data_IF_807752499151
#
_entry.id   IF_807752499151
#
_cell.length_a   1.000
_cell.length_b   1.000
_cell.length_c   1.000
_cell.angle_alpha   90.00
_cell.angle_beta   90.00
_cell.angle_gamma   90.00
#
_symmetry.space_group_name_H-M   'P 1'
#
loop_
_entity.id
_entity.type
_entity.pdbx_description
1 polymer ?
#
# COMPACT_ATOMS: atom_id res chain seq x y z
N UNK A 1 -5.26 -36.34 -62.24
CA UNK A 1 -4.49 -37.90 -61.57
C UNK A 1 -2.82 -36.85 -61.54
N UNK A 2 -3.15 -36.72 -59.76
CA UNK A 2 -1.52 -36.43 -59.12
C UNK A 2 -1.48 -36.82 -57.92
N UNK A 3 -0.85 -37.55 -57.46
CA UNK A 3 -0.06 -38.64 -56.95
C UNK A 3 0.48 -38.35 -55.50
N UNK A 4 0.04 -38.81 -54.42
CA UNK A 4 0.04 -38.08 -52.65
C UNK A 4 1.40 -39.02 -52.74
N UNK A 5 2.25 -38.00 -51.80
CA UNK A 5 3.28 -38.73 -51.27
C UNK A 5 3.05 -39.00 -49.54
N UNK A 6 3.20 -40.56 -49.33
CA UNK A 6 3.03 -40.76 -47.98
C UNK A 6 4.45 -40.32 -47.46
N UNK A 7 4.71 -39.63 -46.70
CA UNK A 7 5.68 -39.49 -45.56
C UNK A 7 5.36 -39.88 -44.18
N UNK A 8 5.73 -40.63 -43.22
CA UNK A 8 5.79 -41.55 -42.04
C UNK A 8 7.00 -40.56 -41.90
N UNK A 9 7.18 -40.31 -40.59
CA UNK A 9 8.29 -39.99 -39.18
C UNK A 9 8.32 -41.21 -38.56
N UNK A 10 9.48 -41.75 -38.97
CA UNK A 10 10.20 -42.56 -37.76
C UNK A 10 10.60 -42.42 -36.17
N UNK A 11 9.57 -43.53 -35.24
CA UNK A 11 10.03 -43.41 -34.30
C UNK A 11 11.71 -44.16 -34.11
N UNK A 12 12.24 -43.26 -33.41
CA UNK A 12 13.72 -43.16 -33.05
C UNK A 12 14.34 -42.24 -32.42
N UNK A 13 14.25 -42.03 -31.06
CA UNK A 13 14.74 -41.38 -30.40
C UNK A 13 14.45 -41.63 -28.97
N UNK A 14 15.22 -42.18 -28.00
CA UNK A 14 15.41 -42.85 -26.63
C UNK A 14 14.83 -41.41 -26.00
N UNK A 15 13.70 -41.78 -25.05
CA UNK A 15 13.47 -41.14 -23.70
C UNK A 15 14.30 -42.16 -22.81
N UNK A 16 15.11 -41.66 -22.51
CA UNK A 16 15.93 -41.42 -21.00
C UNK A 16 15.06 -40.89 -20.29
N UNK A 17 14.76 -41.54 -18.75
CA UNK A 17 14.40 -41.20 -17.59
C UNK A 17 14.94 -40.09 -17.26
N UNK A 18 13.76 -39.00 -17.23
CA UNK A 18 13.51 -37.76 -17.19
C UNK A 18 12.58 -37.05 -16.44
N UNK A 19 11.87 -37.51 -15.13
CA UNK A 19 11.04 -36.60 -14.01
C UNK A 19 9.69 -36.09 -14.60
N UNK A 20 8.76 -36.97 -14.14
CA UNK A 20 7.67 -36.60 -13.91
C UNK A 20 6.63 -34.96 -13.91
N UNK A 21 7.21 -34.34 -13.71
CA UNK A 21 7.16 -32.94 -12.83
C UNK A 21 6.73 -32.14 -13.93
N UNK A 22 7.02 -32.04 -15.43
CA UNK A 22 6.61 -31.33 -16.28
C UNK A 22 5.24 -31.64 -17.24
N UNK A 23 4.62 -32.89 -16.54
CA UNK A 23 3.28 -33.35 -17.19
C UNK A 23 2.48 -33.44 -16.09
N UNK A 24 3.05 -33.32 -14.88
CA UNK A 24 1.99 -32.84 -14.09
C UNK A 24 1.49 -30.88 -13.63
N UNK A 25 3.03 -30.60 -13.86
CA UNK A 25 2.29 -29.02 -14.18
C UNK A 25 1.35 -28.91 -15.24
N UNK A 26 1.91 -29.51 -16.40
CA UNK A 26 0.91 -28.88 -17.81
C UNK A 26 -0.23 -29.78 -17.14
N UNK A 27 -0.94 -30.47 -16.59
CA UNK A 27 -2.26 -30.58 -16.50
C UNK A 27 -3.07 -29.63 -15.51
N UNK A 28 -1.97 -29.39 -14.26
CA UNK A 28 -2.61 -28.50 -13.76
C UNK A 28 -3.08 -27.41 -13.91
N UNK A 29 -2.29 -26.80 -15.26
CA UNK A 29 -2.29 -25.13 -15.91
C UNK A 29 -3.32 -25.44 -16.72
N UNK A 30 -4.28 -26.94 -17.13
CA UNK A 30 -5.37 -27.15 -18.04
C UNK A 30 -6.33 -26.81 -17.03
N UNK A 31 -6.04 -27.62 -15.89
CA UNK A 31 -7.21 -27.31 -14.97
C UNK A 31 -7.86 -25.76 -14.77
N UNK A 32 -6.61 -24.90 -13.99
CA UNK A 32 -7.03 -23.90 -13.94
C UNK A 32 -7.53 -23.23 -14.94
N UNK A 33 -7.29 -23.60 -16.45
CA UNK A 33 -7.67 -22.91 -17.43
C UNK A 33 -9.23 -23.18 -17.72
N UNK A 34 -9.54 -24.36 -17.82
CA UNK A 34 -10.29 -24.73 -17.69
C UNK A 34 -11.80 -24.46 -16.66
N UNK A 35 -11.18 -23.79 -15.50
CA UNK A 35 -11.91 -23.12 -14.46
C UNK A 35 -12.21 -21.41 -15.14
N UNK A 36 -11.36 -21.18 -15.42
CA UNK A 36 -11.91 -20.07 -15.54
C UNK A 36 -12.60 -19.58 -17.24
N UNK A 37 -12.43 -20.62 -17.65
CA UNK A 37 -13.40 -20.83 -18.81
C UNK A 37 -14.85 -20.81 -18.27
N UNK A 38 -14.66 -21.66 -17.47
CA UNK A 38 -16.42 -21.80 -17.16
C UNK A 38 -16.87 -20.75 -16.34
N UNK A 39 -16.27 -19.95 -15.97
CA UNK A 39 -16.46 -18.85 -15.22
C UNK A 39 -16.67 -18.69 -13.76
N UNK A 40 -17.48 -17.51 -13.61
CA UNK A 40 -18.02 -17.14 -12.15
C UNK A 40 -19.44 -16.74 -12.59
N UNK A 41 -20.16 -17.44 -11.98
CA UNK A 41 -21.82 -17.18 -12.32
C UNK A 41 -22.14 -16.09 -10.99
N UNK A 42 -22.49 -15.20 -11.67
CA UNK A 42 -23.16 -14.31 -10.63
C UNK A 42 -24.49 -14.66 -10.58
N UNK A 43 -24.92 -14.54 -8.98
CA UNK A 43 -26.27 -14.50 -8.64
C UNK A 43 -27.19 -13.62 -9.13
N UNK A 44 -28.11 -14.37 -10.37
CA UNK A 44 -29.09 -13.23 -10.79
C UNK A 44 -30.43 -12.92 -9.81
N UNK A 45 -29.98 -10.96 -9.77
CA UNK A 45 -30.23 -10.52 -8.88
C UNK A 45 -31.61 -10.26 -9.38
N UNK A 46 -32.81 -10.04 -8.91
CA UNK A 46 -33.84 -9.50 -9.91
C UNK A 46 -33.83 -8.24 -9.58
N UNK A 47 -33.44 -7.58 -10.24
CA UNK A 47 -33.78 -5.46 -10.14
C UNK A 47 -35.24 -5.63 -10.14
N UNK A 48 -36.05 -6.00 -9.13
CA UNK A 48 -37.47 -5.49 -8.80
C UNK A 48 -37.51 -3.77 -9.13
N UNK A 49 -36.35 -2.91 -9.07
CA UNK A 49 -36.40 -1.42 -9.33
C UNK A 49 -36.97 -1.04 -10.69
N UNK A 50 -38.64 -0.96 -10.71
CA UNK A 50 -39.14 -0.41 -11.76
C UNK A 50 -38.38 1.00 -12.32
N UNK A 51 -37.83 1.40 -13.27
CA UNK A 51 -37.31 2.70 -13.60
C UNK A 51 -38.64 3.58 -13.25
N UNK A 52 -38.27 4.74 -11.84
CA UNK A 52 -38.65 5.44 -11.47
C UNK A 52 -39.10 6.68 -12.90
N UNK A 53 -40.09 6.86 -13.48
CA UNK A 53 -40.82 7.54 -14.25
C UNK A 53 -40.99 9.09 -13.51
N UNK A 54 -40.03 9.82 -13.76
CA UNK A 54 -39.58 11.11 -13.23
C UNK A 54 -40.78 11.72 -14.56
N UNK A 55 -41.49 12.54 -14.12
CA UNK A 55 -42.87 13.21 -14.86
C UNK A 55 -41.35 14.38 -15.63
N UNK A 56 -40.57 14.88 -15.18
CA UNK A 56 -39.97 15.77 -15.63
C UNK A 56 -38.08 14.70 -15.69
N UNK A 57 -37.53 15.20 -16.61
CA UNK A 57 -35.96 14.75 -16.82
C UNK A 57 -35.15 16.00 -15.55
N UNK A 58 -34.09 15.49 -14.63
CA UNK A 58 -33.40 15.79 -13.84
C UNK A 58 -32.90 17.16 -14.38
N UNK A 59 -32.65 17.42 -15.82
CA UNK A 59 -32.45 18.00 -16.77
C UNK A 59 -33.31 19.55 -16.67
N UNK A 60 -34.85 18.77 -16.86
CA UNK A 60 -35.81 19.79 -17.47
C UNK A 60 -36.19 20.22 -15.94
N UNK A 61 -35.60 20.06 -14.83
CA UNK A 61 -36.70 20.34 -13.68
C UNK A 61 -35.73 21.12 -13.22
N UNK A 62 -34.50 20.81 -13.24
CA UNK A 62 -32.57 22.03 -13.32
C UNK A 62 -33.42 23.59 -14.21
N UNK A 63 -33.72 23.13 -15.47
CA UNK A 63 -33.24 24.06 -16.38
C UNK A 63 -35.35 25.43 -15.77
N UNK A 64 -36.10 24.23 -15.62
CA UNK A 64 -37.15 25.07 -14.70
C UNK A 64 -36.54 25.91 -13.53
N UNK A 65 -35.57 25.08 -12.65
CA UNK A 65 -35.20 26.04 -11.62
C UNK A 65 -34.42 27.08 -11.97
N UNK A 66 -33.82 26.82 -12.96
CA UNK A 66 -32.88 28.27 -13.24
C UNK A 66 -33.55 29.44 -13.94
N UNK A 67 -34.61 29.19 -14.99
CA UNK A 67 -35.35 29.78 -15.53
C UNK A 67 -36.35 30.81 -14.70
N UNK A 68 -36.51 29.81 -13.60
CA UNK A 68 -37.40 30.70 -11.96
C UNK A 68 -36.64 31.28 -11.13
N UNK A 69 -35.26 31.17 -11.20
CA UNK A 69 -34.41 31.91 -10.44
C UNK A 69 -34.37 30.92 -8.87
N UNK A 70 -35.18 30.07 -9.05
CA UNK A 70 -35.88 29.77 -7.77
C UNK A 70 -34.60 29.41 -6.48
N UNK A 71 -33.14 30.19 -6.43
CA UNK A 71 -32.25 29.88 -5.46
C UNK A 71 -31.58 31.12 -5.96
N UNK A 72 -31.26 31.70 -4.58
CA UNK A 72 -30.53 32.48 -4.25
C UNK A 72 -29.18 32.70 -4.08
N UNK A 73 -28.45 33.05 -4.44
CA UNK A 73 -26.86 33.29 -4.47
C UNK A 73 -26.41 33.82 -2.89
N UNK A 74 -25.95 33.01 -1.83
CA UNK A 74 -25.51 33.90 -0.89
C UNK A 74 -24.26 34.72 -0.93
N UNK A 75 -24.33 36.32 -0.97
CA UNK A 75 -23.87 37.25 -1.31
C UNK A 75 -22.27 37.11 -1.03
N UNK A 76 -21.52 36.32 -1.21
CA UNK A 76 -20.19 36.66 -0.61
C UNK A 76 -19.39 37.78 -1.58
N UNK A 77 -18.62 37.94 -0.54
CA UNK A 77 -18.05 39.62 -1.33
C UNK A 77 -17.09 39.21 -2.64
N UNK A 78 -17.97 39.80 -3.60
CA UNK A 78 -17.10 40.44 -4.93
C UNK A 78 -16.18 41.43 -4.69
N UNK A 79 -16.49 42.59 -4.35
CA UNK A 79 -15.61 43.79 -4.07
C UNK A 79 -15.04 44.22 -3.21
N UNK A 80 -14.47 43.05 -2.54
CA UNK A 80 -13.46 43.25 -1.23
C UNK A 80 -13.66 43.97 0.26
N UNK A 81 -15.24 44.18 0.08
CA UNK A 81 -15.49 45.21 0.85
C UNK A 81 -15.88 44.34 2.31
N UNK A 82 -15.09 44.11 3.76
CA UNK A 82 -15.09 43.74 4.56
C UNK A 82 -16.14 44.06 5.51
N UNK A 83 -17.01 42.88 5.90
CA UNK A 83 -18.14 43.30 6.79
C UNK A 83 -18.35 43.93 7.45
N UNK A 84 -18.50 45.12 7.90
CA UNK A 84 -17.68 45.96 9.33
C UNK A 84 -17.81 46.04 10.58
N UNK A 85 -18.64 44.28 10.65
CA UNK A 85 -18.62 43.33 12.02
C UNK A 85 -16.90 43.25 12.81
N UNK A 86 -16.16 43.31 11.19
CA UNK A 86 -14.61 42.83 12.02
C UNK A 86 -13.82 44.19 11.61
N UNK A 87 -13.73 44.88 12.98
CA UNK A 87 -13.41 45.92 13.02
C UNK A 87 -11.99 46.37 13.21
N UNK A 88 -11.31 44.89 13.56
CA UNK A 88 -10.13 44.95 14.02
C UNK A 88 -9.61 43.77 12.59
N UNK A 89 -8.10 44.28 12.01
CA UNK A 89 -7.53 43.82 10.74
C UNK A 89 -7.24 42.54 11.43
N UNK A 90 -7.58 41.62 10.80
CA UNK A 90 -7.60 39.98 10.88
C UNK A 90 -5.47 39.18 11.21
N UNK A 91 -5.06 40.38 11.12
CA UNK A 91 -3.65 40.25 11.00
C UNK A 91 -2.70 40.56 12.38
N UNK A 92 -3.94 41.89 12.76
CA UNK A 92 -3.51 42.63 14.08
C UNK A 92 -4.20 41.26 15.16
N UNK A 93 -5.27 41.17 14.74
CA UNK A 93 -5.87 40.15 15.76
C UNK A 93 -4.97 38.96 15.97
N UNK A 94 -4.57 38.37 14.82
CA UNK A 94 -3.34 37.06 14.77
C UNK A 94 -2.20 37.77 15.89
N UNK A 95 -1.73 38.31 15.35
CA UNK A 95 -0.15 39.14 16.19
C UNK A 95 -0.57 39.59 17.67
N UNK A 96 -1.70 40.05 18.30
CA UNK A 96 -2.46 39.91 19.56
C UNK A 96 -2.85 38.44 20.04
N UNK A 97 -2.98 37.59 19.68
CA UNK A 97 -3.01 36.33 19.65
C UNK A 97 -1.45 35.41 20.57
N UNK A 98 -0.64 35.94 19.45
CA UNK A 98 0.66 35.52 19.29
C UNK A 98 1.30 36.11 20.03
N UNK A 99 1.18 37.46 20.59
CA UNK A 99 1.45 37.88 21.77
C UNK A 99 1.30 38.03 22.94
N UNK A 100 -0.13 37.64 23.05
CA UNK A 100 -0.46 37.11 24.60
C UNK A 100 -0.38 35.71 24.64
N UNK A 101 -0.22 34.95 23.68
CA UNK A 101 0.46 32.99 23.85
C UNK A 101 0.50 32.83 25.50
N UNK A 102 -1.08 32.40 26.04
CA UNK A 102 -0.91 31.71 26.76
C UNK A 102 -0.07 30.11 27.48
N UNK A 103 1.15 30.25 28.41
CA UNK A 103 1.88 28.95 28.00
C UNK A 103 1.08 27.51 27.70
N UNK A 104 1.77 26.60 26.42
CA UNK A 104 0.89 25.68 25.80
C UNK A 104 1.29 24.47 27.37
N UNK A 105 0.49 23.65 27.36
CA UNK A 105 0.18 22.91 28.45
C UNK A 105 1.70 21.78 27.81
N UNK A 106 1.73 21.26 28.85
CA UNK A 106 3.07 20.10 28.58
C UNK A 106 2.28 18.86 27.78
N UNK A 107 2.98 18.20 26.83
CA UNK A 107 2.48 16.95 26.22
C UNK A 107 1.89 16.25 26.84
N UNK A 108 2.88 15.74 28.11
CA UNK A 108 2.38 15.26 29.15
C UNK A 108 1.04 14.98 29.57
N UNK A 109 0.65 16.27 30.28
CA UNK A 109 -0.80 16.74 30.33
C UNK A 109 -1.82 16.62 29.49
N UNK A 110 -1.94 16.73 28.20
CA UNK A 110 -2.80 16.60 27.24
C UNK A 110 -3.35 15.60 27.05
N UNK A 111 -4.62 14.92 27.83
CA UNK A 111 -5.21 13.53 27.16
C UNK A 111 -5.28 13.75 25.79
N UNK A 112 -4.90 12.56 25.37
CA UNK A 112 -4.87 12.29 24.21
C UNK A 112 -6.02 11.44 23.69
N UNK A 113 -6.99 11.93 22.56
CA UNK A 113 -7.96 10.52 22.26
C UNK A 113 -7.61 9.28 22.47
N UNK A 114 -8.69 8.31 23.26
CA UNK A 114 -7.90 6.90 23.18
C UNK A 114 -7.82 6.43 21.91
N UNK A 115 -6.94 5.91 21.79
CA UNK A 115 -6.43 5.33 21.06
C UNK A 115 -7.45 3.90 20.47
N UNK A 116 -8.01 4.16 19.32
CA UNK A 116 -9.20 4.10 18.29
C UNK A 116 -8.96 2.40 18.76
N UNK A 117 -10.05 2.00 19.33
CA UNK A 117 -10.28 0.79 19.29
C UNK A 117 -10.03 -0.01 18.17
N UNK A 118 -8.66 -1.11 18.57
CA UNK A 118 -7.90 -2.27 17.60
C UNK A 118 -8.79 -2.74 16.42
N UNK A 119 -8.87 -1.87 15.39
CA UNK A 119 -9.01 -2.31 14.38
C UNK A 119 -8.15 -3.40 14.01
N UNK A 120 -9.53 -4.58 12.93
CA UNK A 120 -9.04 -5.64 12.94
C UNK A 120 -7.39 -5.65 12.40
N UNK A 121 -6.00 -6.25 13.01
CA UNK A 121 -5.06 -5.53 12.56
C UNK A 121 -4.38 -5.22 10.82
N UNK A 122 -4.36 -4.71 10.37
CA UNK A 122 -4.48 -4.68 8.61
C UNK A 122 -3.40 -5.63 8.49
N UNK A 123 -3.08 -6.37 7.55
CA UNK A 123 -1.72 -6.92 7.17
C UNK A 123 -0.51 -6.47 6.88
N UNK A 124 -0.38 -5.45 7.09
CA UNK A 124 0.92 -4.27 7.22
C UNK A 124 0.84 -4.28 9.00
N UNK A 125 0.39 -3.86 9.72
CA UNK A 125 0.27 -3.84 10.94
C UNK A 125 0.59 -5.08 11.54
N UNK A 126 0.09 -6.60 10.65
CA UNK A 126 0.27 -7.79 11.73
C UNK A 126 2.15 -7.81 10.82
N UNK A 127 2.32 -7.57 10.10
CA UNK A 127 3.92 -7.83 9.54
C UNK A 127 4.97 -7.07 10.45
N UNK A 128 4.29 -5.31 10.50
CA UNK A 128 4.94 -4.81 11.63
C UNK A 128 5.15 -5.31 12.92
N UNK A 129 4.34 -6.13 13.50
CA UNK A 129 4.71 -6.79 14.74
C UNK A 129 5.12 -7.54 14.46
N UNK A 130 5.13 -8.88 14.04
CA UNK A 130 5.84 -9.75 13.85
C UNK A 130 7.13 -9.84 13.39
N UNK A 131 7.62 -8.39 12.80
CA UNK A 131 8.92 -7.81 12.50
C UNK A 131 9.25 -7.29 14.00
N UNK A 132 8.76 -6.96 14.58
CA UNK A 132 9.14 -6.31 16.25
C UNK A 132 8.90 -7.15 17.12
N UNK A 133 8.37 -8.39 16.73
CA UNK A 133 8.92 -9.49 17.94
C UNK A 133 9.97 -10.44 17.53
N UNK A 134 10.60 -10.56 16.45
CA UNK A 134 11.23 -11.04 15.88
C UNK A 134 11.01 -12.87 15.71
N UNK A 135 12.32 -13.23 15.05
CA UNK A 135 12.00 -14.80 15.07
C UNK A 135 13.62 -15.31 14.46
N UNK A 136 13.70 -16.15 14.59
CA UNK A 136 15.10 -17.30 15.13
C UNK A 136 14.95 -17.62 13.36
N UNK A 137 15.75 -17.21 13.04
CA UNK A 137 16.68 -17.76 11.46
C UNK A 137 17.39 -19.24 11.42
N UNK A 138 16.88 -19.87 10.92
CA UNK A 138 18.36 -21.38 10.66
C UNK A 138 18.85 -21.02 10.22
N UNK A 139 20.38 -21.70 11.38
CA UNK A 139 21.75 -21.63 11.10
C UNK A 139 21.99 -22.05 9.67
N UNK A 140 22.45 -21.14 8.65
CA UNK A 140 23.56 -21.71 7.29
C UNK A 140 24.20 -22.16 7.46
N UNK A 141 24.27 -23.73 6.87
CA UNK A 141 25.93 -24.31 7.28
C UNK A 141 26.54 -23.25 6.42
N UNK A 142 27.98 -23.03 6.40
CA UNK A 142 28.88 -22.18 5.85
C UNK A 142 29.58 -23.23 4.98
N UNK A 143 28.85 -23.25 3.86
CA UNK A 143 29.53 -23.78 2.15
C UNK A 143 30.91 -23.46 2.39
N UNK A 144 32.15 -23.92 3.33
CA UNK A 144 33.38 -23.07 3.21
C UNK A 144 33.95 -24.06 2.32
N UNK A 145 34.33 -23.93 0.37
CA UNK A 145 35.63 -24.48 0.43
C UNK A 145 35.96 -23.28 -0.26
N UNK A 146 37.06 -22.82 0.32
CA UNK A 146 38.40 -21.43 -0.08
C UNK A 146 39.11 -22.65 -0.82
N UNK A 147 40.04 -21.45 -2.05
CA UNK A 147 40.78 -21.98 -2.81
C UNK A 147 41.75 -21.92 -1.94
N UNK A 148 43.06 -23.02 -2.24
CA UNK A 148 43.94 -22.97 -2.15
C UNK A 148 44.87 -22.04 -2.40
N UNK A 149 45.80 -20.95 -2.08
CA UNK A 149 46.86 -20.61 -2.56
C UNK A 149 47.63 -20.11 -0.93
N UNK A 150 48.40 -21.60 -1.04
CA UNK A 150 49.89 -21.05 -0.23
C UNK A 150 50.70 -20.67 -0.49
N UNK A 151 51.01 -19.12 0.55
CA UNK A 151 52.58 -18.35 0.48
C UNK A 151 52.54 -17.36 1.98
N UNK A 152 53.46 -17.40 2.68
CA UNK A 152 53.76 -17.06 3.67
C UNK A 152 53.39 -15.66 3.57
N UNK A 153 52.71 -15.10 4.94
CA UNK A 153 53.60 -13.87 5.85
C UNK A 153 52.91 -13.89 6.96
N UNK A 154 54.16 -14.18 8.04
CA UNK A 154 53.90 -13.94 9.34
C UNK A 154 54.27 -12.42 9.52
N UNK A 155 53.11 -11.69 9.88
CA UNK A 155 53.29 -10.65 10.55
C UNK A 155 52.76 -10.45 11.95
N UNK A 156 53.27 -10.42 13.13
CA UNK A 156 52.94 -9.96 14.33
C UNK A 156 52.23 -8.53 14.31
N UNK A 157 51.42 -8.04 14.92
CA UNK A 157 50.68 -6.77 15.38
C UNK A 157 50.37 -6.44 16.42
N UNK A 158 50.83 -6.39 17.51
CA UNK A 158 50.43 -6.52 18.92
C UNK A 158 49.04 -5.46 18.86
N UNK A 159 48.23 -5.80 19.68
CA UNK A 159 47.04 -5.57 20.86
C UNK A 159 47.29 -4.12 21.39
N UNK A 160 46.45 -2.63 20.97
CA UNK A 160 46.32 -1.51 22.00
C UNK A 160 45.58 -2.14 23.29
N UNK A 161 45.56 -1.33 23.90
CA UNK A 161 44.71 -1.39 25.28
C UNK A 161 43.73 -0.40 25.07
N UNK A 162 42.88 -0.43 26.37
CA UNK A 162 41.90 0.28 26.69
C UNK A 162 42.15 1.70 27.24
N UNK A 163 41.61 3.09 26.78
CA UNK A 163 41.78 4.24 27.26
C UNK A 163 41.10 4.40 28.88
N UNK A 164 41.91 5.02 29.60
CA UNK A 164 41.45 5.39 30.84
C UNK A 164 40.77 6.74 30.84
N UNK A 165 39.55 6.94 31.47
CA UNK A 165 38.88 8.16 32.15
C UNK A 165 39.31 8.70 32.70
N UNK A 166 39.69 10.51 32.31
CA UNK A 166 40.42 11.07 33.22
C UNK A 166 39.12 12.09 33.50
N UNK A 167 38.76 11.56 35.32
CA UNK A 167 37.88 12.67 36.24
C UNK A 167 38.75 13.97 36.43
N UNK A 168 38.47 15.29 35.61
CA UNK A 168 38.92 16.23 36.18
C UNK A 168 37.73 17.09 37.05
N UNK A 169 37.94 16.71 38.51
CA UNK A 169 36.93 18.16 39.35
C UNK A 169 37.94 18.52 40.52
N UNK A 170 38.41 19.68 40.11
CA UNK A 170 38.67 20.77 41.45
C UNK A 170 38.48 21.66 41.06
#
# INVERSE_FOLDING_TARGET
>A
MCVRPSFYPSYGGLITLGRTDDVQSARFWMQVVDELRRGVRLKKISCSRTPIEYELTPYEILMEDIRSRKYNLRKVMVDGDIPPRVKKDAHAVILEFIRSRPPLRKASDRKLAPQPLKRVACPREQLLDSIRKGRVLKPVHPKLKTRRVASMISIMFPMPQPFHCINICK
#
